data_IF_931200982060
#
_entry.id   IF_931200982060
#
_cell.length_a   1.000
_cell.length_b   1.000
_cell.length_c   1.000
_cell.angle_alpha   90.00
_cell.angle_beta   90.00
_cell.angle_gamma   90.00
#
_symmetry.space_group_name_H-M   'P 1'
#
loop_
_entity.id
_entity.type
_entity.pdbx_description
1 polymer ?
#
# COMPACT_ATOMS: atom_id res chain seq x y z
N UNK A 1 21.49 22.27 -41.96
CA UNK A 1 21.50 21.58 -40.83
C UNK A 1 20.15 22.06 -39.87
N UNK A 2 19.34 23.48 -40.04
CA UNK A 2 18.23 23.02 -39.08
C UNK A 2 17.35 22.37 -38.94
N UNK A 3 16.60 22.22 -40.18
CA UNK A 3 15.86 20.51 -40.39
C UNK A 3 16.27 19.58 -40.21
N UNK A 4 17.58 19.02 -40.15
CA UNK A 4 18.52 18.08 -39.26
C UNK A 4 18.05 18.11 -37.91
N UNK A 5 18.70 18.93 -37.02
CA UNK A 5 18.24 19.31 -35.44
C UNK A 5 16.21 19.05 -35.47
N UNK A 6 15.69 19.97 -36.27
CA UNK A 6 14.39 19.77 -36.23
C UNK A 6 13.88 18.30 -36.25
N UNK A 7 14.43 17.50 -37.42
CA UNK A 7 13.53 16.32 -37.32
C UNK A 7 14.26 15.29 -36.50
N UNK A 8 15.93 15.34 -36.18
CA UNK A 8 16.17 14.26 -34.77
C UNK A 8 15.56 14.43 -33.65
N UNK A 9 15.25 15.95 -33.21
CA UNK A 9 14.33 16.62 -31.83
C UNK A 9 13.20 15.73 -31.61
N UNK A 10 12.38 16.25 -32.92
CA UNK A 10 10.77 15.57 -33.02
C UNK A 10 10.69 14.15 -32.58
N UNK A 11 11.35 13.81 -33.59
CA UNK A 11 11.79 11.71 -33.52
C UNK A 11 11.68 11.22 -32.06
N UNK A 12 13.04 12.32 -31.29
CA UNK A 12 13.36 11.51 -30.08
C UNK A 12 12.67 11.75 -28.95
N UNK A 13 12.32 13.25 -28.95
CA UNK A 13 11.73 13.94 -27.61
C UNK A 13 9.90 13.66 -27.89
N UNK A 14 9.71 14.10 -29.28
CA UNK A 14 8.28 14.68 -29.68
C UNK A 14 8.02 15.87 -29.80
N UNK A 15 8.85 17.12 -29.60
CA UNK A 15 8.53 18.57 -29.06
C UNK A 15 9.58 18.73 -30.55
N UNK A 16 9.58 20.08 -30.58
CA UNK A 16 10.21 21.23 -31.69
C UNK A 16 12.10 21.20 -30.84
N UNK A 17 13.01 21.77 -31.53
CA UNK A 17 13.92 22.36 -30.58
C UNK A 17 14.10 23.59 -30.26
N UNK A 18 14.22 24.24 -29.19
CA UNK A 18 14.66 25.68 -29.15
C UNK A 18 15.06 26.20 -29.87
N UNK A 19 14.88 27.80 -29.86
CA UNK A 19 16.19 28.56 -31.03
C UNK A 19 17.12 28.33 -30.67
N UNK A 20 17.65 28.49 -29.38
CA UNK A 20 19.04 28.22 -28.82
C UNK A 20 19.63 27.07 -29.23
N UNK A 21 18.95 26.04 -29.18
CA UNK A 21 19.19 24.68 -29.65
C UNK A 21 19.64 24.71 -31.13
N UNK A 22 18.62 25.37 -31.71
CA UNK A 22 19.40 25.39 -33.25
C UNK A 22 20.43 26.51 -33.50
N UNK A 23 20.59 27.21 -33.05
CA UNK A 23 21.56 28.39 -33.30
C UNK A 23 23.22 27.71 -32.95
N UNK A 24 22.98 26.79 -31.53
CA UNK A 24 23.93 26.08 -31.48
C UNK A 24 24.78 25.11 -32.11
N UNK A 25 23.36 24.31 -32.96
CA UNK A 25 23.83 23.49 -33.39
C UNK A 25 24.44 24.18 -35.09
N UNK A 26 23.61 25.33 -35.62
CA UNK A 26 24.27 25.50 -36.96
C UNK A 26 25.52 26.00 -36.19
N UNK A 27 25.57 26.85 -35.82
CA UNK A 27 27.09 27.51 -35.48
C UNK A 27 28.27 25.99 -35.49
N UNK A 28 28.07 24.62 -34.69
CA UNK A 28 28.93 23.94 -33.97
C UNK A 28 29.75 23.48 -35.66
N UNK A 29 30.61 23.51 -35.57
CA UNK A 29 31.52 23.46 -37.01
C UNK A 29 32.66 22.17 -36.63
N UNK A 30 32.35 21.74 -36.00
CA UNK A 30 32.80 19.74 -35.43
C UNK A 30 32.24 19.15 -36.07
N UNK A 31 33.21 18.24 -36.12
CA UNK A 31 32.91 16.95 -37.05
C UNK A 31 31.96 16.12 -35.92
N UNK A 32 31.73 16.16 -35.40
CA UNK A 32 30.93 15.38 -34.55
C UNK A 32 29.66 16.18 -33.82
N UNK A 33 29.48 17.29 -34.35
CA UNK A 33 28.18 18.37 -33.98
C UNK A 33 26.89 17.49 -33.95
N UNK A 34 26.61 16.55 -35.11
CA UNK A 34 25.36 16.02 -35.22
C UNK A 34 25.58 15.09 -34.14
N UNK A 35 26.63 13.80 -33.69
CA UNK A 35 26.58 12.86 -32.95
C UNK A 35 26.06 13.92 -31.24
N UNK A 36 27.06 14.81 -30.73
CA UNK A 36 26.72 15.69 -30.02
C UNK A 36 25.34 15.99 -29.53
N UNK A 37 24.21 16.25 -30.62
CA UNK A 37 22.92 16.69 -30.41
C UNK A 37 22.29 15.38 -29.79
N UNK A 38 22.59 14.26 -30.97
CA UNK A 38 21.88 13.16 -30.48
C UNK A 38 22.44 12.50 -29.16
N UNK A 39 23.26 12.68 -28.81
CA UNK A 39 23.64 11.86 -26.84
C UNK A 39 23.19 12.95 -26.21
N UNK A 40 22.79 14.54 -26.53
CA UNK A 40 22.41 15.36 -25.62
C UNK A 40 20.55 14.93 -25.59
N UNK A 41 19.99 14.41 -26.58
CA UNK A 41 18.87 14.15 -26.85
C UNK A 41 18.30 13.04 -25.99
N UNK A 42 19.26 12.08 -26.24
CA UNK A 42 19.26 10.53 -26.17
C UNK A 42 19.29 10.75 -24.34
N UNK A 43 20.24 11.85 -23.43
CA UNK A 43 20.19 11.58 -22.58
C UNK A 43 19.13 12.60 -21.48
N UNK A 44 18.57 13.19 -22.08
CA UNK A 44 16.86 14.10 -22.12
C UNK A 44 15.98 13.66 -21.49
N UNK A 45 15.42 13.92 -20.81
CA UNK A 45 13.92 13.44 -19.54
C UNK A 45 12.72 13.00 -21.13
N UNK A 46 12.96 14.20 -21.83
CA UNK A 46 12.08 14.36 -22.79
C UNK A 46 12.36 13.07 -23.79
N UNK A 47 12.92 12.37 -24.29
CA UNK A 47 13.25 10.73 -24.81
C UNK A 47 13.21 10.09 -23.78
N UNK A 48 13.13 9.93 -22.61
CA UNK A 48 12.27 8.86 -22.08
C UNK A 48 10.77 9.13 -22.21
N UNK A 49 9.93 10.17 -21.81
CA UNK A 49 8.85 10.54 -21.69
C UNK A 49 8.44 10.16 -23.19
N UNK A 50 8.99 10.10 -24.20
CA UNK A 50 8.52 9.86 -25.47
C UNK A 50 8.40 8.41 -25.77
N UNK A 51 9.87 7.59 -25.59
CA UNK A 51 10.08 6.20 -25.38
C UNK A 51 8.82 5.29 -24.47
N UNK A 52 8.14 6.05 -23.31
CA UNK A 52 7.24 6.06 -22.03
C UNK A 52 5.73 5.81 -23.24
N UNK A 53 5.30 6.93 -24.13
CA UNK A 53 4.11 6.45 -24.22
C UNK A 53 4.23 5.28 -25.24
N UNK A 54 5.12 4.86 -26.40
CA UNK A 54 4.65 3.52 -26.71
C UNK A 54 4.90 2.45 -25.67
N UNK A 55 5.72 2.29 -24.95
CA UNK A 55 5.20 0.86 -24.07
C UNK A 55 4.30 0.87 -22.82
N UNK A 56 3.28 2.32 -22.63
CA UNK A 56 2.33 2.37 -22.49
C UNK A 56 1.14 2.14 -23.01
N UNK A 57 1.35 2.43 -24.51
CA UNK A 57 -0.13 1.59 -25.41
C UNK A 57 -0.07 0.49 -25.38
N UNK A 58 1.48 -0.33 -25.43
CA UNK A 58 1.28 -1.58 -25.81
C UNK A 58 1.06 -2.75 -24.38
N UNK A 59 1.46 -1.86 -22.81
CA UNK A 59 1.31 -2.36 -21.66
C UNK A 59 -0.06 -1.79 -21.04
N UNK A 60 -0.75 -1.41 -22.24
CA UNK A 60 -2.54 -1.04 -21.47
C UNK A 60 -2.56 -0.48 -20.86
N UNK A 61 -1.68 0.85 -20.43
CA UNK A 61 -2.11 1.46 -19.21
C UNK A 61 -3.34 2.69 -18.97
N UNK A 62 -3.92 2.36 -18.16
CA UNK A 62 -4.69 3.88 -17.73
C UNK A 62 -5.05 3.91 -16.37
N UNK A 63 -5.21 5.25 -15.58
CA UNK A 63 -5.67 5.30 -14.57
C UNK A 63 -7.13 5.30 -14.55
N UNK A 64 -7.48 4.60 -14.68
CA UNK A 64 -8.90 4.21 -14.58
C UNK A 64 -9.35 2.62 -14.34
N UNK A 65 -10.38 2.12 -13.96
CA UNK A 65 -10.76 0.36 -14.51
C UNK A 65 -11.42 0.14 -15.12
N UNK A 66 -11.51 0.82 -16.32
CA UNK A 66 -11.68 0.75 -17.43
C UNK A 66 -13.34 0.01 -18.02
N UNK A 67 -13.52 -0.81 -16.85
CA UNK A 67 -15.12 -1.28 -17.16
C UNK A 67 -16.16 -0.97 -16.21
N UNK A 68 -17.28 -0.81 -15.98
CA UNK A 68 -18.30 -0.87 -15.33
C UNK A 68 -18.71 0.69 -15.85
N UNK A 69 -18.53 0.93 -14.47
CA UNK A 69 -18.31 2.42 -14.33
C UNK A 69 -17.33 3.60 -14.03
N UNK A 70 -15.97 2.74 -14.64
CA UNK A 70 -14.57 3.34 -15.50
C UNK A 70 -14.82 4.10 -14.16
N UNK A 71 -14.10 3.77 -12.79
CA UNK A 71 -13.90 4.39 -11.70
C UNK A 71 -12.33 4.91 -11.76
N UNK A 72 -12.06 5.65 -11.19
CA UNK A 72 -10.65 6.54 -11.05
C UNK A 72 -9.39 5.36 -10.33
N UNK A 73 -8.22 4.87 -10.71
CA UNK A 73 -7.32 3.87 -10.43
C UNK A 73 -6.15 5.04 -10.59
N UNK A 74 -5.12 4.49 -9.39
CA UNK A 74 -3.75 4.98 -9.20
C UNK A 74 -2.34 4.54 -9.59
N UNK A 75 -2.63 4.31 -11.36
CA UNK A 75 -1.40 3.84 -11.59
C UNK A 75 -0.10 4.24 -11.62
N UNK A 76 -0.35 5.53 -11.86
CA UNK A 76 0.73 6.42 -12.64
C UNK A 76 2.10 6.40 -11.84
N UNK A 77 2.13 5.51 -10.85
CA UNK A 77 3.73 4.99 -10.06
C UNK A 77 4.70 4.17 -10.88
N UNK A 78 3.71 3.83 -11.88
CA UNK A 78 4.17 2.73 -12.26
C UNK A 78 4.66 3.36 -13.98
N UNK A 79 3.88 4.32 -14.47
CA UNK A 79 4.37 5.38 -15.93
C UNK A 79 5.27 5.88 -15.10
N UNK A 80 5.49 6.40 -14.11
CA UNK A 80 7.06 6.91 -13.88
C UNK A 80 7.97 6.02 -13.59
N UNK A 81 8.10 4.85 -13.06
CA UNK A 81 8.89 4.17 -12.67
C UNK A 81 9.39 3.45 -14.22
N UNK A 82 8.59 3.47 -15.14
CA UNK A 82 9.12 3.26 -17.18
C UNK A 82 9.88 4.57 -17.38
N UNK A 83 9.66 5.77 -16.92
CA UNK A 83 9.76 6.98 -17.01
C UNK A 83 11.74 6.90 -16.98
N UNK A 84 11.43 6.65 -15.43
CA UNK A 84 13.13 6.61 -15.01
C UNK A 84 13.81 5.49 -15.48
N UNK A 85 12.61 4.06 -16.06
CA UNK A 85 14.10 3.11 -16.60
C UNK A 85 14.33 3.52 -17.89
N UNK A 86 13.72 4.26 -18.32
CA UNK A 86 14.08 4.56 -19.97
C UNK A 86 15.28 5.64 -19.55
N UNK A 87 14.82 6.79 -18.92
CA UNK A 87 16.01 7.14 -18.70
C UNK A 87 17.16 7.29 -17.84
N UNK A 88 17.00 6.36 -17.47
CA UNK A 88 18.38 5.80 -16.44
C UNK A 88 19.03 4.78 -17.81
N UNK A 89 18.54 4.32 -19.03
CA UNK A 89 18.82 3.42 -19.55
C UNK A 89 18.89 2.33 -19.00
N UNK A 90 18.02 1.80 -18.51
CA UNK A 90 17.60 0.48 -17.47
C UNK A 90 18.06 -0.84 -18.14
N UNK A 91 18.89 -1.78 -18.01
CA UNK A 91 18.80 -2.90 -18.91
C UNK A 91 17.57 -3.63 -19.50
N UNK A 92 17.35 -4.09 -20.64
CA UNK A 92 16.01 -5.15 -20.89
C UNK A 92 16.12 -5.96 -20.39
N UNK A 93 16.83 -6.44 -19.32
CA UNK A 93 16.30 -8.02 -18.53
C UNK A 93 16.22 -7.65 -17.61
N UNK A 94 16.76 -6.61 -16.55
CA UNK A 94 16.07 -6.04 -15.27
C UNK A 94 14.72 -4.99 -15.94
N UNK A 95 14.64 -4.49 -16.39
CA UNK A 95 13.53 -3.60 -17.27
C UNK A 95 12.27 -4.93 -17.49
N UNK A 96 12.60 -5.69 -17.68
CA UNK A 96 11.53 -7.04 -18.37
C UNK A 96 11.25 -7.91 -16.86
N UNK A 97 12.11 -8.15 -16.22
CA UNK A 97 12.44 -9.17 -14.97
C UNK A 97 11.59 -8.89 -13.56
N UNK A 98 11.66 -6.90 -13.36
CA UNK A 98 11.09 -5.98 -12.48
C UNK A 98 9.50 -5.93 -12.83
N UNK A 99 9.48 -5.77 -14.39
CA UNK A 99 7.83 -5.63 -14.70
C UNK A 99 7.00 -7.27 -14.39
N UNK A 100 7.87 -8.30 -14.64
CA UNK A 100 7.25 -9.39 -14.50
C UNK A 100 6.80 -10.31 -13.16
N UNK A 101 8.08 -9.91 -12.66
CA UNK A 101 8.42 -10.73 -11.08
C UNK A 101 9.15 -9.62 -10.08
N UNK A 102 9.14 -8.71 -10.01
CA UNK A 102 9.39 -7.60 -9.52
C UNK A 102 9.63 -7.80 -7.96
N UNK A 103 8.37 -8.13 -7.61
CA UNK A 103 8.22 -8.53 -5.96
C UNK A 103 8.26 -9.68 -5.86
N UNK A 104 8.73 -10.57 -6.49
CA UNK A 104 9.31 -11.92 -6.04
C UNK A 104 11.19 -11.51 -6.19
N UNK A 105 11.73 -10.67 -6.40
CA UNK A 105 13.15 -10.35 -6.14
C UNK A 105 13.41 -10.20 -4.50
N UNK A 106 14.25 -11.13 -3.96
CA UNK A 106 15.15 -11.49 -2.61
C UNK A 106 14.84 -9.99 -2.78
N UNK A 107 14.27 -9.28 -0.79
CA UNK A 107 14.32 -7.99 -0.53
C UNK A 107 13.91 -6.85 -1.40
N UNK A 108 13.26 -7.27 -2.22
CA UNK A 108 12.43 -6.56 -3.37
C UNK A 108 12.71 -4.72 -2.47
N UNK A 109 13.08 -3.61 -3.46
CA UNK A 109 12.18 -2.94 -3.65
C UNK A 109 10.90 -2.20 -3.52
N UNK A 110 10.42 -1.10 -3.25
CA UNK A 110 9.32 -0.51 -3.47
C UNK A 110 8.95 0.22 -5.19
N UNK A 111 10.42 0.66 -5.59
CA UNK A 111 10.49 0.30 -7.26
C UNK A 111 10.21 -0.88 -7.71
N UNK A 112 10.86 -2.03 -7.17
CA UNK A 112 10.56 -3.06 -7.82
C UNK A 112 9.19 -3.65 -8.00
N UNK A 113 8.44 -3.78 -6.58
CA UNK A 113 7.05 -3.87 -6.76
C UNK A 113 6.22 -3.27 -7.62
N UNK A 114 6.28 -1.80 -7.81
CA UNK A 114 5.46 -0.57 -8.68
C UNK A 114 5.92 -1.09 -9.96
N UNK A 115 7.04 -1.69 -9.93
CA UNK A 115 7.43 -1.96 -11.77
C UNK A 115 6.48 -3.23 -11.82
N UNK A 116 5.99 -4.09 -11.04
CA UNK A 116 4.96 -5.26 -11.39
C UNK A 116 4.10 -5.05 -11.68
N UNK A 117 3.46 -3.41 -11.99
CA UNK A 117 2.34 -2.54 -11.72
C UNK A 117 2.19 -3.02 -13.31
N UNK A 118 2.67 -3.41 -14.59
CA UNK A 118 2.51 -4.07 -15.37
C UNK A 118 1.55 -5.25 -15.80
N UNK A 119 1.69 -5.93 -14.60
CA UNK A 119 0.58 -6.88 -14.39
C UNK A 119 -0.75 -6.78 -13.55
N UNK A 120 -0.83 -5.46 -14.06
CA UNK A 120 -1.98 -4.77 -13.10
C UNK A 120 -2.84 -3.85 -13.82
N UNK A 121 -1.93 -3.59 -14.92
CA UNK A 121 -2.49 -2.86 -16.01
C UNK A 121 -3.78 -2.81 -16.64
N UNK A 122 -4.54 -3.89 -17.02
CA UNK A 122 -5.23 -4.36 -17.35
C UNK A 122 -6.99 -4.04 -17.28
N UNK A 123 -8.61 -4.01 -17.37
CA UNK A 123 -9.08 -3.75 -17.11
C UNK A 123 -9.78 -4.30 -16.13
N UNK A 124 -10.49 -3.18 -14.89
CA UNK A 124 -11.20 -4.20 -13.73
C UNK A 124 -12.76 -3.85 -13.24
N UNK A 125 -13.37 -4.68 -12.85
CA UNK A 125 -14.88 -4.06 -12.79
C UNK A 125 -15.31 -4.21 -11.35
N UNK A 126 -16.28 -3.47 -11.13
CA UNK A 126 -16.90 -3.49 -9.91
C UNK A 126 -18.68 -4.06 -9.80
N UNK A 127 -18.70 -4.36 -11.21
CA UNK A 127 -20.45 -4.82 -11.59
C UNK A 127 -21.35 -5.63 -10.40
N UNK A 128 -22.52 -5.19 -10.36
CA UNK A 128 -23.01 -6.16 -9.80
C UNK A 128 -23.61 -6.94 -10.12
N UNK A 129 -23.81 -8.13 -9.18
CA UNK A 129 -24.10 -9.59 -10.81
C UNK A 129 -23.01 -10.10 -11.17
N UNK A 130 -21.49 -9.70 -10.92
CA UNK A 130 -20.95 -10.72 -11.91
C UNK A 130 -20.82 -11.57 -11.39
N UNK A 131 -19.87 -12.66 -12.11
CA UNK A 131 -19.41 -13.98 -11.57
C UNK A 131 -17.60 -13.53 -11.20
N UNK A 132 -17.64 -13.42 -9.86
CA UNK A 132 -15.88 -13.07 -8.95
C UNK A 132 -15.17 -14.47 -9.99
N UNK A 133 -15.33 -15.31 -9.95
CA UNK A 133 -14.42 -16.27 -10.69
C UNK A 133 -13.38 -16.48 -12.24
N UNK A 134 -15.32 -15.83 -13.07
CA UNK A 134 -15.10 -15.78 -14.32
C UNK A 134 -13.68 -14.37 -14.78
N UNK A 135 -14.43 -13.22 -13.77
CA UNK A 135 -13.20 -12.09 -14.20
C UNK A 135 -11.93 -12.20 -13.70
N UNK A 136 -12.12 -13.18 -12.49
CA UNK A 136 -10.44 -13.18 -12.48
C UNK A 136 -9.61 -14.17 -13.19
N UNK A 137 -10.33 -15.13 -13.61
CA UNK A 137 -9.56 -15.76 -15.00
C UNK A 137 -9.45 -15.14 -16.31
N UNK A 138 -10.17 -13.90 -16.76
CA UNK A 138 -10.07 -12.99 -17.63
C UNK A 138 -8.78 -12.18 -16.72
N UNK A 139 -8.78 -12.23 -16.10
CA UNK A 139 -7.35 -10.80 -15.61
C UNK A 139 -6.33 -11.62 -15.69
N UNK A 140 -6.29 -12.91 -15.67
CA UNK A 140 -4.93 -14.24 -16.17
C UNK A 140 -4.80 -13.94 -17.30
N UNK A 141 -6.14 -14.64 -17.97
CA UNK A 141 -5.61 -14.52 -19.70
C UNK A 141 -5.38 -13.27 -20.32
N UNK A 142 -5.56 -12.32 -19.82
CA UNK A 142 -5.21 -10.71 -19.97
C UNK A 142 -3.62 -10.44 -19.71
N UNK A 143 -3.37 -11.13 -18.37
CA UNK A 143 -1.45 -10.91 -18.28
C UNK A 143 -0.85 -11.67 -19.42
N UNK A 144 -1.56 -13.10 -19.59
CA UNK A 144 -1.08 -14.02 -20.51
C UNK A 144 -0.74 -13.63 -21.85
N UNK A 145 -1.67 -12.62 -22.28
CA UNK A 145 -2.04 -12.37 -23.64
C UNK A 145 -0.38 -11.11 -23.93
N UNK A 146 -0.98 -10.48 -23.16
CA UNK A 146 -0.27 -8.90 -22.75
C UNK A 146 1.41 -9.50 -22.88
N UNK A 147 1.59 -10.18 -22.04
CA UNK A 147 3.07 -10.49 -21.77
C UNK A 147 3.98 -11.29 -23.04
N UNK A 148 2.71 -12.13 -23.76
CA UNK A 148 2.87 -12.93 -24.95
C UNK A 148 3.52 -11.70 -26.11
N UNK A 149 2.33 -10.56 -26.04
CA UNK A 149 2.06 -9.40 -27.02
C UNK A 149 3.10 -8.83 -27.08
N UNK A 150 3.35 -8.44 -25.72
CA UNK A 150 4.25 -6.99 -25.76
C UNK A 150 6.09 -7.56 -25.80
N UNK A 151 6.30 -9.14 -24.72
CA UNK A 151 7.30 -9.47 -25.01
C UNK A 151 8.15 -10.21 -26.04
N UNK A 152 7.20 -10.98 -26.11
CA UNK A 152 7.76 -11.90 -27.56
C UNK A 152 7.21 -11.55 -28.83
N UNK A 153 6.66 -11.20 -28.93
CA UNK A 153 6.01 -10.39 -30.50
C UNK A 153 5.29 -11.63 -30.93
N UNK A 154 4.38 -12.40 -29.82
CA UNK A 154 3.52 -13.54 -29.95
C UNK A 154 1.83 -13.65 -29.96
N UNK A 155 0.97 -13.49 -30.93
CA UNK A 155 -0.44 -13.68 -30.42
C UNK A 155 -0.57 -14.77 -30.04
N UNK A 156 -0.45 -15.07 -28.57
CA UNK A 156 -0.67 -16.80 -28.19
C UNK A 156 -1.82 -17.14 -27.62
N UNK A 157 -2.65 -15.73 -27.84
CA UNK A 157 -4.16 -15.84 -27.43
C UNK A 157 -4.71 -17.14 -28.02
N UNK A 158 -4.90 -17.17 -29.50
CA UNK A 158 -4.99 -18.42 -30.11
C UNK A 158 -4.87 -19.78 -29.30
N UNK A 159 -4.31 -20.07 -28.65
CA UNK A 159 -3.81 -21.33 -27.73
C UNK A 159 -4.64 -21.41 -26.67
N UNK A 160 -5.36 -20.57 -26.89
CA UNK A 160 -6.69 -21.08 -24.75
C UNK A 160 -7.82 -21.66 -25.40
N UNK A 161 -7.78 -21.80 -26.74
CA UNK A 161 -9.21 -23.03 -27.05
C UNK A 161 -8.16 -24.31 -27.71
N UNK A 162 -7.33 -24.08 -28.42
CA UNK A 162 -7.21 -25.11 -29.18
C UNK A 162 -5.21 -24.09 -29.57
N UNK A 163 -4.49 -26.08 -30.34
CA UNK A 163 -2.82 -25.90 -30.48
C UNK A 163 -2.93 -24.31 -31.18
N UNK A 164 -2.07 -23.41 -31.40
CA UNK A 164 -1.79 -22.54 -32.67
C UNK A 164 -1.48 -23.00 -33.44
N UNK A 165 -2.36 -22.44 -34.52
CA UNK A 165 -2.51 -22.60 -36.01
C UNK A 165 -1.18 -22.40 -36.83
N UNK A 166 -1.07 -21.15 -36.36
CA UNK A 166 1.14 -20.88 -37.30
C UNK A 166 2.25 -21.29 -36.39
N UNK A 167 2.27 -20.87 -35.42
CA UNK A 167 3.10 -20.91 -34.26
C UNK A 167 3.35 -22.54 -33.40
N UNK A 168 4.63 -23.03 -33.21
CA UNK A 168 4.69 -23.93 -32.35
C UNK A 168 4.27 -23.94 -30.82
N UNK A 169 2.92 -23.96 -30.36
CA UNK A 169 2.36 -23.10 -29.20
C UNK A 169 0.96 -24.43 -29.26
N UNK A 170 1.38 -25.11 -28.53
CA UNK A 170 0.07 -26.30 -27.89
C UNK A 170 -0.57 -25.69 -26.65
N UNK A 171 -2.04 -25.98 -26.77
CA UNK A 171 -2.67 -25.40 -26.23
C UNK A 171 -2.70 -25.76 -24.92
N UNK A 172 -1.82 -27.00 -24.44
CA UNK A 172 -1.26 -27.41 -22.86
C UNK A 172 0.19 -26.04 -22.67
N UNK A 173 0.93 -25.90 -23.45
CA UNK A 173 1.73 -24.84 -23.42
C UNK A 173 1.05 -23.73 -22.72
N UNK A 174 0.15 -23.14 -23.59
CA UNK A 174 -0.79 -22.09 -23.18
C UNK A 174 -1.25 -22.15 -21.43
N UNK A 175 -1.41 -22.97 -21.12
CA UNK A 175 -2.15 -23.27 -19.89
C UNK A 175 -0.69 -23.52 -18.91
N UNK A 176 0.29 -23.82 -19.19
CA UNK A 176 1.92 -24.24 -18.56
C UNK A 176 1.79 -22.50 -18.03
N UNK A 177 2.01 -21.57 -19.61
CA UNK A 177 2.35 -19.96 -19.15
C UNK A 177 1.41 -19.30 -18.27
N UNK A 178 0.40 -19.66 -18.77
CA UNK A 178 -1.32 -18.75 -18.02
C UNK A 178 -0.80 -19.53 -16.34
N UNK A 179 -0.53 -21.17 -15.88
CA UNK A 179 -0.10 -21.01 -14.44
C UNK A 179 0.67 -19.86 -13.64
N UNK A 180 2.31 -19.21 -14.30
CA UNK A 180 2.94 -18.29 -13.99
C UNK A 180 1.75 -17.40 -13.17
N UNK A 181 0.95 -16.78 -14.14
CA UNK A 181 -0.08 -15.58 -13.60
C UNK A 181 -1.34 -16.31 -12.63
N UNK A 182 -1.80 -17.45 -12.60
CA UNK A 182 -3.00 -17.98 -11.77
C UNK A 182 -2.84 -18.11 -10.34
N UNK A 183 -1.38 -17.73 -9.42
CA UNK A 183 -1.21 -17.79 -8.49
C UNK A 183 -0.92 -16.99 -7.19
N UNK A 184 -1.39 -15.57 -7.82
CA UNK A 184 -2.11 -14.43 -6.71
C UNK A 184 -3.34 -14.28 -6.51
N UNK A 185 -3.25 -13.51 -4.96
CA UNK A 185 -4.48 -13.22 -4.35
C UNK A 185 -5.32 -12.46 -5.04
N UNK A 186 -5.55 -12.00 -6.68
CA UNK A 186 -6.54 -11.49 -6.99
C UNK A 186 -7.95 -11.55 -7.01
N UNK A 187 -9.45 -11.29 -6.56
CA UNK A 187 -10.32 -11.27 -7.05
C UNK A 187 -10.87 -10.71 -7.94
N UNK A 188 -11.62 -11.48 -8.92
CA UNK A 188 -12.43 -10.93 -10.35
C UNK A 188 -13.19 -9.44 -10.24
N UNK A 189 -13.61 -9.15 -8.49
CA UNK A 189 -14.56 -8.24 -8.57
C UNK A 189 -13.70 -7.03 -7.52
N UNK A 190 -12.90 -6.17 -8.16
CA UNK A 190 -12.85 -5.07 -7.97
C UNK A 190 -13.17 -3.80 -7.52
N UNK A 191 -12.62 -2.99 -6.35
CA UNK A 191 -13.07 -1.52 -6.44
C UNK A 191 -13.54 -0.81 -7.12
N UNK A 192 -14.85 0.05 -7.01
CA UNK A 192 -14.49 1.11 -7.73
C UNK A 192 -13.64 2.38 -8.11
N UNK A 193 -13.62 2.82 -6.54
CA UNK A 193 -12.55 4.07 -6.91
C UNK A 193 -11.24 3.48 -6.20
N UNK A 194 -10.16 3.55 -6.83
CA UNK A 194 -8.94 3.58 -5.99
C UNK A 194 -8.85 2.09 -6.10
N UNK A 195 -6.87 1.67 -5.87
CA UNK A 195 -6.75 0.25 -6.40
C UNK A 195 -7.11 -1.12 -5.36
N UNK A 196 -7.46 -1.83 -5.84
CA UNK A 196 -7.27 -3.47 -5.21
C UNK A 196 -6.32 -4.07 -4.35
N UNK A 197 -5.95 -4.74 -3.53
CA UNK A 197 -4.92 -5.09 -2.68
C UNK A 197 -4.75 -6.27 -3.77
N UNK A 198 -3.21 -6.63 -3.40
CA UNK A 198 -1.75 -6.04 -3.08
C UNK A 198 -1.85 -4.25 -3.31
N UNK A 199 -1.68 -3.65 -2.43
CA UNK A 199 -1.05 -2.28 -3.04
C UNK A 199 0.37 -2.07 -2.80
N UNK A 200 0.94 -0.79 -2.77
CA UNK A 200 2.10 -0.54 -2.40
C UNK A 200 2.01 1.09 -2.21
N UNK A 201 2.19 1.68 -0.62
CA UNK A 201 2.17 3.25 -0.48
C UNK A 201 3.19 3.66 -1.49
N UNK A 202 2.95 4.59 -2.27
CA UNK A 202 3.64 5.70 -2.73
C UNK A 202 3.72 7.10 -2.30
N UNK A 203 4.74 7.31 -2.22
CA UNK A 203 4.92 8.83 -1.92
C UNK A 203 5.24 9.65 -3.55
N UNK A 204 4.96 10.98 -3.16
CA UNK A 204 5.35 11.63 -4.61
C UNK A 204 6.38 12.42 -4.44
N UNK A 205 7.00 12.44 -5.72
CA UNK A 205 8.39 13.06 -5.44
C UNK A 205 8.32 14.27 -4.76
N UNK A 206 7.70 15.34 -4.94
CA UNK A 206 7.30 16.60 -4.24
C UNK A 206 6.90 16.50 -2.83
N UNK A 207 6.68 15.45 -1.91
CA UNK A 207 6.09 15.23 -0.62
C UNK A 207 7.69 14.21 -0.13
N UNK A 208 8.76 13.74 -0.86
CA UNK A 208 9.64 13.00 -0.66
C UNK A 208 10.26 13.87 0.51
N UNK A 209 11.08 15.17 0.13
CA UNK A 209 11.55 15.90 0.53
C UNK A 209 10.25 16.16 2.10
N UNK A 210 10.09 16.53 2.09
CA UNK A 210 9.01 17.24 3.20
C UNK A 210 8.23 15.55 4.28
N UNK A 211 8.85 14.68 3.83
CA UNK A 211 8.53 13.38 4.62
C UNK A 211 9.78 13.13 5.35
N UNK A 212 10.79 13.53 4.54
CA UNK A 212 12.51 12.86 5.16
C UNK A 212 12.53 14.37 6.32
N UNK A 213 12.02 15.33 6.28
CA UNK A 213 11.90 16.63 6.82
C UNK A 213 11.48 15.41 8.52
N UNK A 214 10.39 15.80 7.91
CA UNK A 214 9.26 14.89 8.86
C UNK A 214 9.91 14.10 10.06
N UNK A 215 9.92 13.29 9.27
CA UNK A 215 10.86 11.96 10.03
C UNK A 215 12.13 12.39 10.19
N UNK A 216 12.99 13.16 10.06
CA UNK A 216 14.11 14.03 11.13
C UNK A 216 13.33 14.51 12.39
N UNK A 217 12.35 15.60 12.41
CA UNK A 217 11.48 16.12 13.35
C UNK A 217 11.56 14.94 14.30
N UNK A 218 10.41 13.63 14.07
CA UNK A 218 10.20 13.09 14.84
C UNK A 218 11.25 12.37 15.44
N UNK A 219 12.39 12.13 14.69
CA UNK A 219 13.45 11.38 15.75
C UNK A 219 14.46 12.33 16.69
N UNK A 220 14.41 13.65 16.17
CA UNK A 220 14.73 14.41 17.84
C UNK A 220 14.25 15.01 18.09
N UNK A 221 12.75 14.96 18.32
CA UNK A 221 11.98 14.40 19.59
C UNK A 221 12.07 13.42 20.18
N UNK A 222 12.12 12.15 19.58
CA UNK A 222 12.13 11.34 20.11
C UNK A 222 13.22 10.98 21.23
N UNK A 223 14.62 11.39 20.62
CA UNK A 223 15.81 11.39 21.24
C UNK A 223 15.48 12.22 22.63
N UNK A 224 14.99 13.67 22.42
CA UNK A 224 14.55 14.10 23.35
C UNK A 224 13.87 13.57 24.64
N UNK A 225 13.44 13.34 24.04
CA UNK A 225 12.06 12.74 25.45
C UNK A 225 12.83 11.57 25.87
N UNK A 226 13.43 10.78 25.37
CA UNK A 226 14.36 9.63 25.77
C UNK A 226 15.83 10.15 26.85
N UNK A 227 15.83 11.35 26.33
CA UNK A 227 16.95 11.78 27.67
C UNK A 227 16.75 12.67 28.26
N UNK A 228 15.15 13.34 28.39
CA UNK A 228 14.19 13.71 29.45
C UNK A 228 13.68 12.55 30.51
N UNK A 229 13.38 11.61 29.74
CA UNK A 229 13.17 10.51 30.88
C UNK A 229 14.54 10.21 31.72
N UNK A 230 15.54 9.58 30.79
CA UNK A 230 16.65 9.07 32.11
C UNK A 230 16.69 10.20 32.82
N UNK A 231 16.67 11.92 32.50
CA UNK A 231 17.13 12.88 33.48
C UNK A 231 16.60 13.11 34.82
N UNK A 232 15.05 12.44 34.72
CA UNK A 232 14.31 12.95 35.84
C UNK A 232 13.79 11.51 36.35
N UNK A 233 14.21 9.94 35.98
CA UNK A 233 14.46 8.67 36.47
C UNK A 233 14.46 8.80 37.91
N UNK A 234 15.66 9.34 38.61
CA UNK A 234 16.20 9.48 39.88
C UNK A 234 14.82 9.66 40.66
N UNK A 235 14.51 10.80 40.05
CA UNK A 235 13.65 11.93 40.69
C UNK A 235 11.90 11.20 41.00
N UNK A 236 12.20 10.97 39.97
CA UNK A 236 10.41 10.03 39.87
C UNK A 236 10.68 8.44 40.90
N UNK A 237 11.90 8.16 40.86
CA UNK A 237 11.91 6.94 41.62
C UNK A 237 11.93 7.71 42.93
N UNK A 238 12.51 8.75 43.41
CA UNK A 238 12.35 8.96 44.74
C UNK A 238 11.07 9.44 45.10
N UNK A 239 10.62 9.86 44.09
CA UNK A 239 9.16 10.65 44.52
C UNK A 239 8.14 9.15 44.63
N UNK A 240 8.74 8.69 43.90
CA UNK A 240 7.75 6.91 44.23
C UNK A 240 7.39 6.42 45.65
N UNK A 241 8.67 6.47 45.93
CA UNK A 241 8.70 6.04 47.37
C UNK A 241 8.21 6.69 48.32
N UNK A 242 8.46 8.10 47.72
CA UNK A 242 8.29 9.25 49.16
C UNK A 242 6.63 9.25 49.08
N UNK A 243 6.05 9.02 47.89
CA UNK A 243 4.55 8.98 47.57
C UNK A 243 3.85 7.66 48.41
N UNK A 244 4.33 7.12 47.96
CA UNK A 244 4.01 5.55 48.59
C UNK A 244 3.87 5.01 50.20
N UNK A 245 5.06 5.66 50.42
CA UNK A 245 4.78 6.02 52.12
C UNK A 245 3.97 6.59 53.07
N UNK A 246 3.24 7.39 52.09
CA UNK A 246 2.24 8.61 52.21
C UNK A 246 0.58 8.05 51.98
N UNK A 247 0.89 7.01 51.09
CA UNK A 247 -0.86 6.40 51.12
C UNK A 247 -1.08 5.67 52.07
N UNK A 248 -1.71 6.47 53.16
CA UNK A 248 -2.49 5.77 53.88
C UNK A 248 -3.39 5.71 54.31
N UNK A 249 -4.26 6.31 53.19
CA UNK A 249 -5.95 6.24 52.99
C UNK A 249 -5.86 5.16 51.42
N UNK A 250 -7.27 4.10 51.80
CA UNK A 250 -7.22 3.57 49.96
C UNK A 250 -8.07 4.67 49.38
N UNK A 251 -7.96 4.86 48.21
CA UNK A 251 -8.42 5.60 47.03
C UNK A 251 -9.77 5.86 47.53
N UNK A 252 -10.26 6.81 48.32
CA UNK A 252 -11.98 7.25 48.57
C UNK A 252 -12.87 7.11 47.09
N UNK A 253 -14.00 6.26 46.87
CA UNK A 253 -13.88 6.28 45.95
C UNK A 253 -14.59 7.36 45.55
N UNK A 254 -14.59 7.64 43.85
CA UNK A 254 -14.68 9.21 43.24
C UNK A 254 -16.26 9.29 44.00
N UNK A 255 -16.78 10.66 43.89
CA UNK A 255 -17.90 11.00 43.88
C UNK A 255 -18.74 10.88 42.98
N UNK A 256 -20.22 10.01 42.67
CA UNK A 256 -21.01 10.25 41.45
C UNK A 256 -20.15 8.81 40.75
N UNK A 257 -19.70 8.46 41.35
CA UNK A 257 -19.65 6.92 40.76
C UNK A 257 -20.85 6.18 40.68
N UNK A 258 -21.50 5.56 38.86
CA UNK A 258 -22.30 5.22 39.04
C UNK A 258 -22.06 3.65 38.99
N UNK A 259 -20.97 2.61 38.33
CA UNK A 259 -21.14 1.46 38.86
C UNK A 259 -19.26 1.02 39.24
N UNK A 260 -19.25 0.46 39.79
CA UNK A 260 -17.65 -0.70 40.30
C UNK A 260 -17.78 -2.12 40.58
N UNK A 261 -17.45 -2.33 38.89
CA UNK A 261 -17.24 -3.87 38.92
C UNK A 261 -15.70 -4.42 39.44
N UNK A 262 -15.55 -5.03 40.01
CA UNK A 262 -13.53 -5.32 40.40
C UNK A 262 -13.69 -6.71 39.67
N UNK A 263 -14.70 -7.39 39.13
CA UNK A 263 -14.37 -8.85 38.70
C UNK A 263 -13.49 -9.71 38.79
N UNK A 264 -13.08 -9.67 40.92
CA UNK A 264 -12.38 -10.54 41.66
C UNK A 264 -13.11 -11.95 41.31
N UNK A 265 -14.27 -12.03 41.58
CA UNK A 265 -15.02 -13.23 41.62
C UNK A 265 -16.30 -13.06 40.90
N UNK A 266 -16.69 -14.35 40.63
CA UNK A 266 -18.04 -14.98 39.94
C UNK A 266 -18.92 -15.89 40.45
N UNK A 267 -19.56 -15.93 40.68
CA UNK A 267 -20.63 -17.35 41.15
C UNK A 267 -21.74 -17.00 40.25
N UNK A 268 -21.62 -18.85 39.74
CA UNK A 268 -22.72 -18.52 38.88
C UNK A 268 -22.45 -18.29 37.57
N UNK A 269 -21.66 -17.27 37.07
CA UNK A 269 -21.48 -16.52 36.08
C UNK A 269 -22.24 -15.03 36.54
N UNK A 270 -22.23 -15.48 37.53
CA UNK A 270 -22.64 -13.72 37.98
C UNK A 270 -21.48 -13.16 38.64
N UNK A 271 -21.36 -11.63 38.73
CA UNK A 271 -20.74 -10.71 38.71
C UNK A 271 -21.03 -9.75 39.89
N UNK A 272 -19.95 -8.62 41.05
CA UNK A 272 -20.80 -8.04 41.76
C UNK A 272 -20.29 -6.58 41.47
N UNK A 273 -21.44 -5.79 41.39
CA UNK A 273 -21.53 -4.48 41.53
C UNK A 273 -21.30 -3.84 43.03
N UNK A 274 -19.94 -2.81 42.86
CA UNK A 274 -19.94 -2.74 44.63
C UNK A 274 -20.34 -1.43 45.09
N UNK A 275 -21.54 -0.83 43.80
CA UNK A 275 -21.93 0.72 43.92
C UNK A 275 -23.29 0.37 44.21
N UNK A 276 -24.06 -0.58 43.56
CA UNK A 276 -25.18 -0.80 43.52
C UNK A 276 -25.95 -2.25 43.23
N UNK A 277 -26.29 -3.24 43.88
CA UNK A 277 -26.99 -4.40 43.80
C UNK A 277 -28.41 -4.57 42.82
N UNK A 278 -28.08 -3.24 42.64
CA UNK A 278 -29.45 -2.99 41.19
C UNK A 278 -29.06 -3.40 39.79
N UNK A 279 -27.37 -3.16 39.92
CA UNK A 279 -26.75 -4.12 38.49
C UNK A 279 -26.16 -5.10 38.61
N UNK A 280 -26.96 -5.82 37.49
CA UNK A 280 -26.83 -6.87 36.82
C UNK A 280 -25.57 -7.66 36.22
N UNK A 281 -24.43 -8.40 37.02
CA UNK A 281 -23.22 -8.17 35.89
C UNK A 281 -23.07 -9.95 35.70
N UNK A 282 -23.37 -10.40 34.36
CA UNK A 282 -23.06 -11.42 33.66
C UNK A 282 -22.06 -11.84 33.17
N UNK A 283 -21.44 -12.82 33.39
CA UNK A 283 -20.34 -13.41 31.96
C UNK A 283 -21.27 -14.59 31.19
N UNK A 284 -20.88 -14.08 29.62
CA UNK A 284 -21.40 -14.82 28.80
C UNK A 284 -20.59 -15.40 27.69
N UNK A 285 -20.63 -16.90 27.58
CA UNK A 285 -19.12 -17.56 26.46
C UNK A 285 -18.19 -17.82 27.27
N UNK A 286 -16.98 -18.12 26.57
CA UNK A 286 -15.55 -18.34 27.07
C UNK A 286 -15.08 -17.39 27.91
N UNK A 287 -14.94 -17.69 28.84
CA UNK A 287 -13.63 -17.08 29.89
C UNK A 287 -13.09 -17.74 31.29
N UNK A 288 -12.37 -17.15 32.05
CA UNK A 288 -12.29 -17.76 33.42
C UNK A 288 -11.51 -16.16 34.18
N UNK A 289 -11.45 -16.77 35.24
CA UNK A 289 -11.23 -15.48 36.27
C UNK A 289 -8.99 -16.25 36.25
N UNK A 290 -8.38 -15.09 36.27
CA UNK A 290 -6.92 -15.07 36.38
C UNK A 290 -6.29 -13.90 37.22
N UNK A 291 -5.07 -14.03 37.72
CA UNK A 291 -4.92 -12.99 38.52
C UNK A 291 -4.63 -11.43 37.97
N UNK A 292 -4.94 -10.69 38.89
CA UNK A 292 -5.24 -8.76 38.03
C UNK A 292 -4.05 -8.17 38.23
N UNK A 293 -4.30 -6.90 38.18
CA UNK A 293 -3.10 -6.18 38.78
C UNK A 293 -3.48 -5.75 40.24
N UNK A 294 -4.80 -5.90 40.31
CA UNK A 294 -4.93 -5.85 42.09
C UNK A 294 -6.09 -7.14 42.35
N UNK A 295 -5.92 -8.16 43.18
CA UNK A 295 -6.81 -9.35 43.11
C UNK A 295 -6.82 -10.07 42.30
N UNK A 296 -8.20 -10.05 41.35
CA UNK A 296 -8.19 -10.83 40.56
C UNK A 296 -8.58 -9.96 38.90
N UNK A 297 -8.84 -10.71 37.95
CA UNK A 297 -9.13 -10.18 36.81
C UNK A 297 -9.86 -11.12 35.58
N UNK A 298 -10.77 -10.68 34.65
CA UNK A 298 -11.36 -11.63 34.37
C UNK A 298 -10.84 -11.53 33.03
N UNK A 299 -10.19 -12.95 32.35
CA UNK A 299 -9.95 -13.07 30.82
C UNK A 299 -10.83 -13.30 29.69
N UNK A 300 -11.16 -12.86 28.83
CA UNK A 300 -12.01 -13.15 27.84
C UNK A 300 -11.35 -14.37 27.17
N UNK A 301 -12.26 -15.06 26.43
CA UNK A 301 -12.03 -16.29 25.63
C UNK A 301 -12.85 -16.67 24.53
N UNK A 302 -12.54 -16.66 23.59
CA UNK A 302 -13.24 -16.69 21.99
C UNK A 302 -14.23 -15.64 21.87
N UNK A 303 -15.50 -16.15 22.07
CA UNK A 303 -16.60 -15.29 22.01
C UNK A 303 -17.63 -14.71 23.50
N UNK A 304 -16.25 -14.69 24.32
CA UNK A 304 -16.62 -14.40 25.30
C UNK A 304 -17.11 -13.14 25.72
N UNK A 305 -17.67 -12.74 26.77
CA UNK A 305 -17.65 -11.12 26.88
C UNK A 305 -18.61 -11.09 28.42
N UNK A 306 -18.74 -10.03 28.79
CA UNK A 306 -19.15 -9.72 30.10
C UNK A 306 -20.58 -8.93 29.93
N UNK A 307 -21.71 -8.93 30.35
CA UNK A 307 -22.68 -8.18 30.18
C UNK A 307 -23.20 -7.50 31.28
N UNK A 308 -23.59 -6.46 31.38
CA UNK A 308 -23.94 -5.13 32.48
C UNK A 308 -25.23 -5.25 32.47
N UNK A 309 -26.32 -5.05 33.15
CA UNK A 309 -27.54 -4.42 32.80
C UNK A 309 -27.90 -3.19 34.29
N UNK A 310 -28.61 -2.57 34.18
CA UNK A 310 -28.97 -1.42 35.35
C UNK A 310 -28.45 -0.51 35.58
N UNK A 311 -26.98 -0.15 34.84
CA UNK A 311 -26.37 1.22 34.84
C UNK A 311 -27.00 1.98 34.16
N UNK A 312 -27.36 2.78 34.78
CA UNK A 312 -28.23 4.34 34.08
C UNK A 312 -26.82 5.33 32.96
N UNK A 313 -27.12 4.74 32.07
CA UNK A 313 -26.44 5.52 31.12
C UNK A 313 -26.44 6.86 31.31
N UNK A 314 -25.42 8.10 31.49
CA UNK A 314 -25.29 9.41 30.95
C UNK A 314 -26.35 10.05 30.05
N UNK A 315 -26.88 11.28 29.82
CA UNK A 315 -27.33 11.86 28.80
C UNK A 315 -26.44 12.02 27.72
N UNK A 316 -26.83 11.85 26.74
CA UNK A 316 -25.50 12.65 26.05
C UNK A 316 -24.88 13.70 25.92
N UNK A 317 -25.50 14.69 26.70
CA UNK A 317 -24.65 16.55 26.79
C UNK A 317 -24.35 16.40 28.18
N UNK A 318 -23.75 14.80 28.95
CA UNK A 318 -23.55 14.80 30.25
C UNK A 318 -22.04 14.51 30.29
N UNK A 319 -20.97 15.34 30.83
CA UNK A 319 -19.65 14.26 31.19
C UNK A 319 -19.91 13.22 31.78
N UNK A 320 -18.68 12.61 31.39
CA UNK A 320 -18.82 11.23 32.19
C UNK A 320 -17.28 10.44 31.75
N UNK A 321 -16.81 9.54 32.45
CA UNK A 321 -15.39 9.11 32.43
C UNK A 321 -15.92 7.61 32.87
N UNK A 322 -14.91 6.32 32.41
CA UNK A 322 -15.24 5.59 32.90
C UNK A 322 -13.29 4.62 32.89
N UNK A 323 -13.05 3.62 33.41
CA UNK A 323 -11.81 3.15 33.72
C UNK A 323 -11.70 2.11 33.49
N UNK A 324 -10.75 1.12 33.24
CA UNK A 324 -10.57 -0.29 33.09
C UNK A 324 -9.05 -0.78 33.26
N UNK A 325 -9.06 -1.61 33.70
CA UNK A 325 -7.77 -2.31 33.82
C UNK A 325 -7.31 -3.43 32.72
N UNK A 326 -6.77 -3.13 31.57
CA UNK A 326 -6.12 -4.00 30.67
C UNK A 326 -5.06 -4.75 30.42
N UNK A 327 -5.11 -5.67 29.94
CA UNK A 327 -4.14 -6.73 29.23
C UNK A 327 -3.50 -6.91 27.85
#
# INVERSE_FOLDING_TARGET
RELLIRRVTFDLTGMPPTLVEIDAFVNDKSANAYEKVVDRLLKSKAYAERMTLHWMDVARYGDSSVHHADGPRTMWPWRDWVIDAYHTNKSFKDFATEQLAGDLIPNATNDQKIATGFNRNHGTTDEGGLIIEEYRVEYVVDRVKTTGNVFLGLSIECAQCHSHKYDPISHREYYQFYAFFNNNADSGKQTRNGNAPPMVNVISRENIAKRQAAEAKVKAINEKIATHRKGVQDAFEKWAIEAAKNVTEQPKEPAGLLAHFPLDAFKDRKGVDLVSDKNEVKWEGGGRTVGGQTGQAFRVEGNGFINVKGVKPPEWNQPFSFGCWVK
#
